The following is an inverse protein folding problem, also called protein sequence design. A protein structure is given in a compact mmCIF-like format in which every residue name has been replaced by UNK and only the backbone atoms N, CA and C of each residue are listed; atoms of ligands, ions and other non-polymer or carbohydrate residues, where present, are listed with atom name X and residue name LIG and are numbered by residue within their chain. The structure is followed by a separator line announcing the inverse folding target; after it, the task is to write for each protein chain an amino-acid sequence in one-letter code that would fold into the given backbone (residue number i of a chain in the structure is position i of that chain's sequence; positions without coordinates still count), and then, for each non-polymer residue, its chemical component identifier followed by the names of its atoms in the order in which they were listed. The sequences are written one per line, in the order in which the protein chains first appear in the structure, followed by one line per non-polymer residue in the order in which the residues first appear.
data_IF_985105007167
#
_entry.id   IF_985105007167
#
_cell.length_a   1.000
_cell.length_b   1.000
_cell.length_c   1.000
_cell.angle_alpha   90.00
_cell.angle_beta   90.00
_cell.angle_gamma   90.00
#
_symmetry.space_group_name_H-M   'P 1'
#
loop_
_entity.id
_entity.type
_entity.pdbx_description
1 polymer ?
#
# COMPACT_ATOMS: atom_id res chain seq x y z
N UNK A 1 15.38 25.62 16.83
CA UNK A 1 16.75 25.86 17.93
C UNK A 1 16.59 26.89 18.52
N UNK A 2 17.11 26.98 19.70
CA UNK A 2 17.52 28.40 20.64
C UNK A 2 18.82 27.90 21.53
N UNK A 3 19.50 29.04 21.42
CA UNK A 3 20.69 28.88 21.84
C UNK A 3 21.09 29.67 22.92
N UNK A 4 21.09 29.50 24.10
CA UNK A 4 21.62 30.63 25.13
C UNK A 4 22.90 29.88 25.80
N UNK A 5 24.14 30.77 25.73
CA UNK A 5 25.24 30.86 26.33
C UNK A 5 25.64 31.79 27.85
N UNK A 6 25.57 31.00 28.82
CA UNK A 6 26.37 31.21 29.94
C UNK A 6 27.51 30.13 30.26
N UNK A 7 28.38 31.34 30.87
CA UNK A 7 29.61 30.62 30.95
C UNK A 7 30.12 29.20 30.66
N UNK A 8 31.01 28.28 30.00
CA UNK A 8 31.96 27.62 29.91
C UNK A 8 30.66 25.80 29.55
N UNK A 9 29.50 26.13 29.50
CA UNK A 9 28.38 25.63 29.34
C UNK A 9 27.40 25.88 28.21
N UNK A 10 27.56 24.74 27.23
CA UNK A 10 26.43 24.92 26.13
C UNK A 10 24.73 24.57 26.37
N UNK A 11 24.03 24.65 26.08
CA UNK A 11 22.12 23.63 26.37
C UNK A 11 22.03 23.99 24.83
N UNK A 12 21.18 22.53 24.42
CA UNK A 12 20.88 22.97 23.29
C UNK A 12 19.43 21.71 23.49
N UNK A 13 18.60 22.04 22.69
CA UNK A 13 16.58 21.45 22.58
C UNK A 13 16.81 21.26 21.07
N UNK A 14 16.30 19.76 20.75
CA UNK A 14 15.88 18.76 20.15
C UNK A 14 14.55 18.42 20.38
N UNK A 15 13.49 18.42 19.58
CA UNK A 15 12.18 17.77 19.89
C UNK A 15 11.65 16.73 18.34
N UNK A 16 11.53 15.21 18.95
CA UNK A 16 11.35 14.50 18.35
C UNK A 16 11.41 13.13 19.14
N UNK A 17 10.51 12.46 18.84
CA UNK A 17 9.59 11.15 19.34
C UNK A 17 11.20 9.91 18.89
N UNK A 18 11.22 9.64 20.04
CA UNK A 18 12.41 8.32 19.97
C UNK A 18 11.55 7.63 20.86
N UNK A 19 12.71 6.11 20.07
CA UNK A 19 11.91 4.78 20.68
C UNK A 19 13.15 4.36 21.50
N UNK A 20 12.37 3.15 22.10
CA UNK A 20 13.21 2.74 23.56
C UNK A 20 15.00 2.72 23.30
N UNK A 21 15.21 2.44 22.13
CA UNK A 21 16.83 1.71 21.82
C UNK A 21 17.40 3.22 21.29
N UNK A 22 16.94 4.14 20.58
CA UNK A 22 17.18 5.14 20.50
C UNK A 22 17.31 6.12 21.97
N UNK A 23 16.89 6.02 22.52
CA UNK A 23 17.21 6.56 23.97
C UNK A 23 18.55 5.89 24.69
N UNK A 24 18.58 4.47 24.38
CA UNK A 24 19.98 3.56 24.94
C UNK A 24 20.43 4.22 23.88
N UNK A 25 21.17 4.12 23.20
CA UNK A 25 21.93 4.54 22.34
C UNK A 25 22.56 6.35 22.31
N UNK A 26 21.49 6.99 22.55
CA UNK A 26 21.93 8.90 22.98
C UNK A 26 22.48 8.97 24.06
N UNK A 27 21.97 8.13 25.02
CA UNK A 27 22.36 7.96 26.58
C UNK A 27 23.82 7.18 26.63
N UNK A 28 24.19 6.40 25.87
CA UNK A 28 25.73 5.82 25.58
C UNK A 28 26.53 6.93 25.39
N UNK A 29 26.04 8.31 24.43
CA UNK A 29 26.70 9.22 23.87
C UNK A 29 27.31 9.99 25.02
N UNK A 30 26.60 10.16 26.12
CA UNK A 30 26.54 10.67 27.36
C UNK A 30 27.94 10.59 28.24
N UNK A 31 28.64 9.28 28.07
CA UNK A 31 30.08 8.40 28.46
C UNK A 31 31.05 9.01 27.35
N UNK A 32 30.92 8.85 25.91
CA UNK A 32 31.66 8.96 25.11
C UNK A 32 32.51 10.36 24.73
N UNK A 33 30.94 11.44 24.90
CA UNK A 33 31.65 12.74 24.52
C UNK A 33 31.64 13.42 26.11
N UNK A 34 31.50 13.09 27.55
CA UNK A 34 31.67 13.50 28.28
C UNK A 34 30.39 14.45 28.80
N UNK A 35 29.60 14.75 27.98
CA UNK A 35 28.11 15.40 28.53
C UNK A 35 27.30 15.02 29.09
N UNK A 36 25.90 15.83 29.68
CA UNK A 36 25.10 15.47 30.21
C UNK A 36 23.74 15.29 29.38
N UNK A 37 23.36 14.16 29.13
CA UNK A 37 22.10 14.05 28.46
C UNK A 37 20.93 14.00 29.46
N UNK A 38 19.50 15.28 28.42
CA UNK A 38 18.73 14.48 29.89
C UNK A 38 17.44 14.49 28.48
N UNK A 39 16.18 13.43 28.66
CA UNK A 39 15.25 13.01 27.86
C UNK A 39 13.83 13.16 28.67
N UNK A 40 12.85 13.74 27.52
CA UNK A 40 12.15 13.54 28.47
C UNK A 40 11.11 13.20 27.05
N UNK A 41 10.64 11.65 27.23
CA UNK A 41 9.73 10.73 26.07
C UNK A 41 8.44 11.46 25.69
N UNK A 42 8.09 12.09 26.74
CA UNK A 42 6.48 12.08 26.52
C UNK A 42 6.51 13.08 25.38
N UNK A 43 7.50 14.04 25.14
CA UNK A 43 7.19 15.46 24.49
C UNK A 43 8.51 15.44 23.68
N UNK A 44 9.03 14.41 23.64
CA UNK A 44 10.06 14.22 22.40
C UNK A 44 11.91 15.34 22.75
N UNK A 45 12.10 15.53 24.01
CA UNK A 45 12.54 16.66 24.23
C UNK A 45 14.08 16.08 24.62
N UNK A 46 15.25 16.11 24.02
CA UNK A 46 16.29 16.11 24.39
C UNK A 46 17.34 17.50 24.66
N UNK A 47 17.66 17.39 25.98
CA UNK A 47 19.02 18.30 26.28
C UNK A 47 19.96 18.02 26.82
N UNK A 48 21.05 18.71 26.08
CA UNK A 48 22.30 18.46 26.22
C UNK A 48 23.04 19.34 26.85
N UNK A 49 23.97 19.22 28.24
CA UNK A 49 24.77 20.11 28.36
C UNK A 49 26.49 19.25 28.79
N UNK A 50 27.26 20.88 28.93
CA UNK A 50 28.56 20.00 29.19
C UNK A 50 29.52 21.01 28.52
N UNK A 51 30.94 20.98 28.48
CA UNK A 51 31.87 21.63 27.94
C UNK A 51 31.52 22.31 26.62
N UNK A 52 31.01 23.40 26.32
CA UNK A 52 31.11 24.12 25.29
C UNK A 52 32.04 22.92 23.75
N UNK A 53 33.16 22.89 23.64
CA UNK A 53 33.67 21.71 23.06
C UNK A 53 33.14 20.60 22.98
N UNK A 54 32.67 20.58 23.67
CA UNK A 54 31.91 18.53 23.51
C UNK A 54 30.83 18.86 23.03
N UNK A 55 30.06 19.08 23.53
CA UNK A 55 28.29 19.18 23.16
C UNK A 55 28.27 19.25 21.57
N UNK A 56 28.87 19.91 20.74
CA UNK A 56 28.51 20.13 19.30
C UNK A 56 28.95 18.65 18.54
N UNK A 57 29.85 18.21 18.93
CA UNK A 57 30.23 16.75 18.41
C UNK A 57 29.00 15.70 19.28
N UNK A 58 28.72 15.49 20.49
CA UNK A 58 27.43 14.88 21.13
C UNK A 58 26.48 15.09 20.39
N UNK A 59 25.94 16.18 19.43
CA UNK A 59 24.75 16.50 19.13
C UNK A 59 24.81 15.90 17.44
N UNK A 60 25.97 16.25 17.02
CA UNK A 60 26.52 15.43 15.46
C UNK A 60 25.75 14.16 15.73
N UNK A 61 26.50 13.34 16.46
CA UNK A 61 26.14 11.97 17.08
C UNK A 61 24.71 11.44 17.54
N UNK A 62 24.33 12.09 17.49
CA UNK A 62 22.75 12.24 18.12
C UNK A 62 21.99 12.44 17.11
N UNK A 63 21.82 13.34 16.10
CA UNK A 63 21.45 13.51 14.85
C UNK A 63 21.71 12.69 14.12
N UNK A 64 22.96 12.03 13.86
CA UNK A 64 23.31 10.50 13.32
C UNK A 64 22.34 9.69 13.67
N UNK A 65 22.42 8.87 15.03
CA UNK A 65 21.62 8.18 15.71
C UNK A 65 20.13 8.57 15.23
N UNK A 66 19.65 9.29 15.44
CA UNK A 66 18.53 9.48 14.91
C UNK A 66 17.95 9.77 13.55
N UNK A 67 18.63 10.10 12.33
CA UNK A 67 19.06 9.65 10.95
C UNK A 67 19.08 8.60 10.54
N UNK A 68 19.60 7.99 11.28
CA UNK A 68 20.74 6.57 10.42
C UNK A 68 18.97 5.41 10.23
N UNK A 69 18.85 5.16 11.92
CA UNK A 69 17.17 4.65 12.02
C UNK A 69 16.29 4.44 10.95
N UNK A 70 16.12 6.07 10.72
CA UNK A 70 14.80 6.39 10.22
C UNK A 70 15.21 6.11 8.44
N UNK A 71 16.10 6.60 8.03
CA UNK A 71 16.57 6.27 6.84
C UNK A 71 16.79 4.59 6.69
N UNK A 72 17.03 3.44 7.07
CA UNK A 72 17.65 2.77 7.15
C UNK A 72 16.24 1.75 6.69
N UNK A 73 15.30 2.41 7.74
CA UNK A 73 14.25 1.59 7.73
C UNK A 73 13.15 2.08 6.11
N UNK A 74 13.21 3.76 5.95
CA UNK A 74 12.67 4.06 4.90
C UNK A 74 12.71 3.33 4.09
N UNK A 75 14.41 3.34 3.94
CA UNK A 75 14.90 2.43 2.89
C UNK A 75 13.93 1.32 2.36
N UNK A 76 14.36 0.11 3.47
CA UNK A 76 14.08 -1.60 3.67
C UNK A 76 13.80 -1.50 4.81
N UNK A 77 12.72 -2.89 4.93
CA UNK A 77 11.65 -3.50 5.88
C UNK A 77 11.78 -4.82 5.77
N UNK A 78 12.17 -5.00 6.82
CA UNK A 78 12.06 -7.00 7.54
C UNK A 78 11.12 -7.35 7.92
N UNK A 79 10.51 -8.64 6.95
CA UNK A 79 10.00 -9.32 7.58
C UNK A 79 9.64 -10.67 7.60
N UNK A 80 8.47 -11.79 8.58
CA UNK A 80 9.23 -12.97 8.87
C UNK A 80 7.22 -13.45 8.33
N UNK A 81 7.28 -14.73 7.76
CA UNK A 81 5.89 -15.85 7.97
C UNK A 81 6.19 -17.18 8.01
N UNK A 82 5.15 -17.88 8.24
CA UNK A 82 4.91 -19.29 8.61
C UNK A 82 5.06 -19.50 7.13
N UNK A 83 5.36 -21.20 6.64
CA UNK A 83 4.75 -21.70 5.59
C UNK A 83 3.67 -22.76 5.33
N UNK A 84 3.44 -22.61 6.51
CA UNK A 84 2.03 -23.59 6.48
C UNK A 84 0.96 -23.50 5.74
N UNK A 85 0.78 -22.49 5.30
CA UNK A 85 0.00 -21.93 3.75
C UNK A 85 0.07 -21.69 2.20
N UNK A 86 -0.84 -21.73 1.72
CA UNK A 86 -0.15 -21.76 0.04
C UNK A 86 0.52 -20.01 -0.09
N UNK A 87 -0.08 -19.42 0.67
CA UNK A 87 -0.39 -17.98 0.51
C UNK A 87 -0.31 -17.13 2.01
N UNK A 88 0.35 -16.48 2.10
CA UNK A 88 0.60 -15.67 3.37
C UNK A 88 0.62 -14.44 3.70
N UNK A 89 0.09 -13.26 4.24
CA UNK A 89 0.30 -12.16 4.60
C UNK A 89 1.35 -12.57 6.08
N UNK A 90 2.46 -11.62 5.10
CA UNK A 90 4.37 -11.73 6.08
C UNK A 90 3.83 -10.59 6.86
N UNK A 91 4.35 -10.93 8.36
CA UNK A 91 4.59 -9.55 9.83
C UNK A 91 5.84 -9.19 9.57
N UNK A 92 5.71 -7.77 9.96
CA UNK A 92 6.76 -6.80 10.16
C UNK A 92 7.34 -6.85 11.31
N UNK A 93 9.05 -7.20 11.30
CA UNK A 93 9.63 -7.27 12.39
C UNK A 93 9.44 -5.60 12.62
N UNK A 94 9.50 -5.20 13.86
CA UNK A 94 9.71 -4.28 14.86
C UNK A 94 11.02 -2.90 14.21
N UNK A 95 10.57 -1.90 14.07
CA UNK A 95 11.65 -0.86 13.35
C UNK A 95 12.86 -1.16 13.66
N UNK A 96 13.17 -1.27 14.83
CA UNK A 96 14.59 -1.72 15.78
C UNK A 96 15.04 -2.61 15.52
N UNK A 97 14.15 -3.79 15.18
CA UNK A 97 14.36 -5.27 15.02
C UNK A 97 15.40 -5.11 13.62
N UNK A 98 14.50 -4.64 12.68
CA UNK A 98 14.71 -4.19 11.16
C UNK A 98 15.89 -3.64 10.74
N UNK A 99 16.18 -2.39 11.77
CA UNK A 99 17.26 -1.94 11.40
C UNK A 99 18.70 -2.96 11.98
N UNK A 100 18.19 -3.85 12.77
CA UNK A 100 19.75 -4.38 13.33
C UNK A 100 20.06 -5.50 12.16
N UNK A 101 18.87 -5.76 11.55
CA UNK A 101 18.68 -6.90 10.67
C UNK A 101 19.32 -6.30 9.55
N UNK A 102 19.43 -5.85 8.83
CA UNK A 102 19.67 -4.63 8.01
C UNK A 102 20.82 -4.10 7.88
N UNK A 103 21.54 -3.73 8.92
CA UNK A 103 22.70 -3.15 9.07
C UNK A 103 23.82 -4.91 9.31
N UNK A 104 23.09 -5.75 9.93
CA UNK A 104 23.96 -7.45 9.96
C UNK A 104 24.28 -7.88 8.52
N UNK A 105 22.85 -7.88 7.46
CA UNK A 105 22.93 -7.99 6.34
C UNK A 105 23.81 -7.53 5.21
N UNK A 106 23.60 -5.97 5.67
CA UNK A 106 24.56 -5.53 4.65
C UNK A 106 26.31 -5.50 5.05
N UNK A 107 26.52 -5.55 6.29
CA UNK A 107 27.78 -5.99 6.42
C UNK A 107 28.22 -7.64 5.81
N UNK A 108 27.12 -8.82 6.50
CA UNK A 108 27.33 -9.97 6.41
C UNK A 108 26.22 -10.68 5.42
N UNK A 109 26.34 -10.42 4.12
CA UNK A 109 24.77 -11.17 3.44
C UNK A 109 24.55 -12.58 3.73
N UNK A 110 26.12 -13.27 4.12
CA UNK A 110 25.91 -15.18 4.17
C UNK A 110 25.93 -15.58 5.82
N UNK A 111 26.12 -14.58 6.54
CA UNK A 111 26.00 -14.66 7.85
C UNK A 111 24.59 -15.12 8.90
N UNK A 112 24.49 -14.73 9.86
CA UNK A 112 23.47 -14.67 11.39
C UNK A 112 23.64 -12.97 11.86
N UNK A 113 22.27 -13.17 12.68
CA UNK A 113 22.39 -12.01 13.76
C UNK A 113 20.80 -12.69 14.52
N UNK A 114 21.26 -12.43 15.59
CA UNK A 114 20.45 -12.47 16.82
C UNK A 114 19.71 -11.13 17.26
N UNK A 115 18.36 -11.17 17.48
CA UNK A 115 17.51 -10.29 17.13
C UNK A 115 16.55 -10.58 18.41
N UNK A 116 16.01 -9.42 18.69
CA UNK A 116 14.77 -9.86 20.34
C UNK A 116 15.42 -9.43 21.63
N UNK A 117 14.28 -8.58 21.96
CA UNK A 117 15.18 -8.65 23.72
C UNK A 117 14.59 -9.89 25.09
N UNK A 118 13.00 -9.87 24.72
CA UNK A 118 12.53 -10.74 25.48
C UNK A 118 12.84 -12.31 24.90
N UNK A 119 11.94 -12.80 23.69
CA UNK A 119 12.05 -13.45 22.68
C UNK A 119 13.61 -13.49 21.75
N UNK A 120 14.13 -14.41 21.45
CA UNK A 120 15.36 -13.89 20.79
C UNK A 120 15.60 -15.00 19.77
N UNK A 121 15.20 -14.37 18.60
CA UNK A 121 15.51 -15.25 17.20
C UNK A 121 16.76 -15.33 16.89
N UNK A 122 17.32 -16.04 16.46
CA UNK A 122 18.10 -15.76 15.19
C UNK A 122 18.06 -16.12 13.58
N UNK A 123 18.07 -14.95 12.83
CA UNK A 123 17.97 -14.94 11.72
C UNK A 123 19.74 -15.26 10.47
N UNK A 124 19.27 -16.61 9.93
CA UNK A 124 20.32 -17.05 8.85
C UNK A 124 20.18 -16.33 7.84
N UNK A 125 20.95 -15.66 7.14
CA UNK A 125 20.73 -14.55 5.70
C UNK A 125 20.82 -15.55 5.09
N UNK A 126 22.01 -17.01 4.85
CA UNK A 126 22.06 -17.62 3.43
C UNK A 126 21.07 -18.56 3.68
N UNK A 127 20.16 -18.89 4.31
CA UNK A 127 18.78 -19.92 4.53
C UNK A 127 17.82 -19.07 4.32
N UNK A 128 17.71 -17.52 4.42
CA UNK A 128 16.48 -17.03 4.65
C UNK A 128 15.37 -17.30 5.97
N UNK A 129 15.86 -17.49 6.44
CA UNK A 129 15.39 -18.17 7.50
C UNK A 129 15.45 -17.56 9.15
N UNK A 130 14.31 -17.75 10.22
CA UNK A 130 14.69 -17.07 11.71
C UNK A 130 14.57 -18.56 12.23
N UNK A 131 15.12 -18.64 13.61
CA UNK A 131 14.38 -20.08 14.70
C UNK A 131 14.56 -19.03 15.85
N UNK A 132 13.59 -19.85 16.76
CA UNK A 132 13.45 -19.06 18.37
C UNK A 132 14.42 -19.62 19.04
N UNK A 133 15.21 -18.73 19.86
CA UNK A 133 16.17 -19.75 20.85
C UNK A 133 15.77 -20.20 22.01
N UNK A 134 14.31 -20.22 22.42
CA UNK A 134 13.61 -20.76 23.34
C UNK A 134 13.78 -21.96 23.02
N UNK A 135 13.82 -22.90 23.94
CA UNK A 135 13.98 -24.48 23.56
C UNK A 135 12.77 -25.02 23.10
N UNK A 136 10.98 -24.39 24.07
CA UNK A 136 10.36 -24.87 23.91
C UNK A 136 9.54 -24.51 22.39
N UNK A 137 9.79 -23.31 21.98
CA UNK A 137 9.51 -22.73 20.46
C UNK A 137 10.48 -23.85 19.19
N UNK A 138 9.84 -24.58 18.65
CA UNK A 138 10.81 -25.05 17.37
C UNK A 138 10.47 -24.76 16.09
N UNK A 139 9.49 -23.63 15.74
CA UNK A 139 8.79 -23.77 14.68
C UNK A 139 9.93 -22.53 14.08
N UNK A 140 9.88 -23.01 12.61
CA UNK A 140 11.05 -22.25 11.53
C UNK A 140 9.98 -21.21 10.63
N UNK A 141 10.37 -19.94 10.86
CA UNK A 141 9.87 -19.15 9.92
C UNK A 141 10.70 -18.88 8.73
N UNK A 142 10.06 -18.39 7.76
CA UNK A 142 10.83 -17.33 6.79
C UNK A 142 10.97 -16.16 7.03
N UNK A 143 12.23 -15.72 6.94
CA UNK A 143 11.98 -14.26 6.83
C UNK A 143 12.29 -13.30 5.22
N UNK A 144 12.02 -12.07 5.24
CA UNK A 144 12.15 -11.45 3.75
C UNK A 144 12.37 -10.31 3.94
N UNK A 145 13.00 -10.20 3.14
CA UNK A 145 13.90 -8.36 2.87
C UNK A 145 13.21 -7.67 1.96
N UNK A 146 12.59 -6.90 1.61
CA UNK A 146 11.34 -5.51 1.21
C UNK A 146 12.49 -4.23 0.91
N UNK A 147 12.56 -3.97 -0.25
CA UNK A 147 12.48 -2.64 -0.43
C UNK A 147 11.29 -1.70 -0.37
N UNK A 148 11.13 -0.46 0.50
CA UNK A 148 10.43 0.36 0.80
C UNK A 148 10.63 1.88 0.03
N UNK A 149 11.78 1.85 -0.60
CA UNK A 149 12.32 2.85 -1.05
C UNK A 149 11.76 3.56 -2.67
N UNK A 150 11.70 2.50 -3.31
CA UNK A 150 11.17 2.53 -5.15
C UNK A 150 9.51 3.32 -5.14
N UNK A 151 8.77 2.94 -4.55
CA UNK A 151 7.51 3.52 -4.71
C UNK A 151 6.91 3.89 -3.60
N UNK A 152 6.03 4.90 -2.62
CA UNK A 152 5.70 4.55 -1.17
C UNK A 152 3.96 4.29 -1.78
N UNK A 153 3.87 3.15 -1.34
CA UNK A 153 2.64 2.75 -1.53
C UNK A 153 1.08 3.54 -0.64
N UNK A 154 0.06 3.40 -0.90
CA UNK A 154 -0.84 4.22 -0.68
C UNK A 154 -0.66 3.68 1.32
N UNK A 155 -1.52 5.07 2.24
CA UNK A 155 -0.90 4.34 3.42
C UNK A 155 -1.99 3.33 4.24
N UNK A 156 -3.01 2.93 3.28
CA UNK A 156 -4.40 2.17 3.92
C UNK A 156 -4.05 0.55 2.82
N UNK A 157 -3.00 0.74 2.51
CA UNK A 157 -2.77 -0.87 1.92
C UNK A 157 -2.05 -1.74 2.86
N UNK A 158 -2.83 -2.81 2.48
CA UNK A 158 -1.91 -4.00 3.07
C UNK A 158 -0.57 -4.29 2.55
N UNK A 159 -0.13 -5.45 2.97
CA UNK A 159 1.32 -5.91 2.35
C UNK A 159 0.58 -6.96 1.67
N UNK A 160 1.54 -6.99 0.28
CA UNK A 160 1.01 -8.19 -0.44
C UNK A 160 1.26 -10.03 -0.03
N UNK A 161 0.70 -10.70 0.17
CA UNK A 161 0.59 -11.51 0.48
C UNK A 161 1.34 -12.50 -0.26
N UNK A 162 2.51 -12.98 0.58
CA UNK A 162 3.76 -14.18 -0.07
C UNK A 162 2.90 -15.67 -0.49
N UNK A 163 3.55 -16.01 -1.94
CA UNK A 163 3.38 -17.29 -2.00
C UNK A 163 4.53 -18.32 -1.81
N UNK A 164 4.09 -18.84 -0.42
CA UNK A 164 5.05 -19.70 0.30
C UNK A 164 5.90 -20.87 -0.56
N UNK A 165 5.63 -21.05 -2.00
CA UNK A 165 6.36 -22.02 -2.50
C UNK A 165 7.14 -21.23 -3.85
N UNK A 166 7.29 -19.89 -3.84
CA UNK A 166 8.06 -19.22 -4.72
C UNK A 166 8.93 -18.13 -3.54
N UNK A 167 8.44 -18.05 -2.62
CA UNK A 167 9.01 -17.02 -1.42
C UNK A 167 9.05 -15.34 -2.22
N UNK A 168 7.60 -15.05 -2.90
CA UNK A 168 7.79 -14.17 -3.88
C UNK A 168 6.59 -13.61 -3.08
N UNK A 169 6.37 -12.04 -2.97
CA UNK A 169 4.90 -11.35 -3.10
C UNK A 169 4.26 -11.61 -4.18
N UNK A 170 3.02 -11.92 -3.89
CA UNK A 170 2.11 -11.73 -5.24
C UNK A 170 1.69 -10.14 -6.02
N UNK A 171 1.73 -10.27 -7.62
CA UNK A 171 1.40 -9.52 -8.15
C UNK A 171 0.60 -8.83 -7.93
N UNK A 172 -0.65 -9.34 -7.65
CA UNK A 172 -1.96 -8.73 -7.35
C UNK A 172 -2.55 -9.39 -6.02
N UNK A 173 -3.27 -8.36 -5.21
CA UNK A 173 -3.78 -9.02 -4.02
C UNK A 173 -5.03 -8.45 -3.97
N UNK A 174 -6.65 -9.18 -3.93
CA UNK A 174 -7.35 -9.10 -4.10
C UNK A 174 -8.09 -9.81 -2.29
N UNK A 175 -8.87 -8.60 -1.78
CA UNK A 175 -9.88 -9.12 -0.46
C UNK A 175 -10.75 -8.01 -0.49
N UNK A 176 -12.13 -8.72 0.45
CA UNK A 176 -12.97 -8.78 0.95
C UNK A 176 -12.98 -7.57 1.67
N UNK A 177 -13.74 -6.18 1.60
CA UNK A 177 -13.69 -4.85 2.29
C UNK A 177 -15.25 -5.60 3.29
N UNK A 178 -14.51 -5.21 4.80
CA UNK A 178 -15.77 -5.47 5.89
C UNK A 178 -16.81 -4.83 5.20
N UNK A 179 -17.82 -5.10 5.61
CA UNK A 179 -19.18 -4.60 5.66
C UNK A 179 -19.41 -3.31 6.68
N UNK A 180 -18.71 -3.56 8.11
CA UNK A 180 -18.97 -3.03 8.94
C UNK A 180 -17.54 -1.59 8.83
N UNK A 181 -16.97 -1.61 7.88
CA UNK A 181 -15.64 -0.29 7.81
C UNK A 181 -16.37 0.66 6.92
N UNK A 182 -16.01 1.89 7.39
CA UNK A 182 -16.13 3.05 7.17
C UNK A 182 -15.77 3.27 5.78
N UNK A 183 -14.52 1.92 4.76
CA UNK A 183 -14.36 2.47 3.74
C UNK A 183 -15.58 1.43 2.68
N UNK A 184 -16.50 0.36 3.32
CA UNK A 184 -17.62 0.08 2.87
C UNK A 184 -18.49 1.08 2.15
N UNK A 185 -18.78 1.59 3.65
CA UNK A 185 -20.29 2.11 4.06
C UNK A 185 -19.46 3.25 2.62
N UNK A 186 -18.93 4.75 2.60
CA UNK A 186 -17.79 5.33 1.62
C UNK A 186 -18.54 4.69 -0.17
N UNK A 187 -18.04 3.76 -0.11
CA UNK A 187 -17.65 3.32 -1.35
C UNK A 187 -19.28 2.64 -2.23
N UNK A 188 -20.07 1.90 -1.41
CA UNK A 188 -21.45 1.62 -1.17
C UNK A 188 -22.54 2.73 -1.31
N UNK A 189 -22.42 4.07 -0.25
CA UNK A 189 -23.18 5.36 -0.59
C UNK A 189 -22.74 5.60 -2.16
N UNK A 190 -21.69 5.71 -2.47
CA UNK A 190 -21.27 6.24 -3.93
C UNK A 190 -21.89 5.50 -4.94
N UNK A 191 -22.23 4.40 -4.88
CA UNK A 191 -22.54 2.85 -5.53
C UNK A 191 -24.10 3.73 -5.69
N UNK A 192 -24.71 3.53 -4.63
CA UNK A 192 -26.06 4.01 -4.48
C UNK A 192 -26.59 5.18 -4.94
N UNK A 193 -25.79 6.19 -4.71
CA UNK A 193 -26.32 7.62 -5.29
C UNK A 193 -26.04 7.67 -6.45
N UNK A 194 -25.15 6.96 -7.42
CA UNK A 194 -25.22 6.98 -9.02
C UNK A 194 -26.12 5.78 -9.70
N UNK A 195 -26.48 5.27 -8.83
CA UNK A 195 -27.43 3.97 -9.08
C UNK A 195 -28.96 4.75 -8.98
N UNK A 196 -29.20 6.13 -8.14
CA UNK A 196 -30.74 6.26 -7.76
C UNK A 196 -30.77 7.28 -9.39
N UNK A 197 -30.22 7.72 -10.33
CA UNK A 197 -30.52 8.36 -11.62
C UNK A 197 -31.35 7.49 -12.55
N UNK A 198 -31.52 5.90 -12.34
CA UNK A 198 -31.87 5.33 -13.10
C UNK A 198 -33.09 4.05 -12.38
N UNK A 199 -34.41 5.00 -12.72
CA UNK A 199 -35.74 4.07 -12.24
C UNK A 199 -35.31 2.40 -12.78
N UNK A 200 -35.21 2.40 -14.14
CA UNK A 200 -35.04 0.60 -14.67
C UNK A 200 -33.89 0.19 -14.01
N UNK A 201 -32.87 0.04 -12.88
CA UNK A 201 -32.14 -0.20 -12.53
C UNK A 201 -31.85 -0.63 -10.94
N UNK A 202 -32.90 -0.28 -10.59
CA UNK A 202 -33.20 0.39 -8.76
C UNK A 202 -33.25 -1.07 -7.98
N UNK A 203 -32.39 -2.02 -8.52
CA UNK A 203 -32.77 -3.60 -7.74
C UNK A 203 -31.03 -4.41 -8.13
N UNK A 204 -30.14 -3.24 -8.91
CA UNK A 204 -29.14 -4.31 -8.61
C UNK A 204 -28.41 -3.60 -6.96
N UNK A 205 -28.03 -5.23 -6.52
CA UNK A 205 -27.60 -5.22 -4.96
C UNK A 205 -26.38 -5.55 -4.91
N UNK A 206 -24.85 -4.87 -4.07
CA UNK A 206 -23.86 -5.34 -3.57
C UNK A 206 -23.73 -6.41 -3.37
N UNK A 207 -23.38 -7.79 -3.58
CA UNK A 207 -23.01 -8.81 -3.06
C UNK A 207 -21.90 -8.64 -2.18
N UNK A 208 -20.78 -8.18 -2.87
CA UNK A 208 -19.51 -8.30 -2.24
C UNK A 208 -18.37 -6.63 -2.93
N UNK A 209 -17.77 -6.04 -1.99
CA UNK A 209 -17.10 -5.22 -2.78
C UNK A 209 -15.22 -5.84 -2.08
N UNK A 210 -14.39 -5.69 -2.70
CA UNK A 210 -13.55 -6.26 -2.81
C UNK A 210 -12.15 -5.20 -3.38
N UNK A 211 -11.13 -4.81 -2.56
CA UNK A 211 -10.02 -3.66 -3.13
C UNK A 211 -8.91 -4.89 -3.45
N UNK A 212 -8.71 -3.61 -4.27
CA UNK A 212 -7.06 -4.96 -5.31
C UNK A 212 -5.96 -3.98 -4.93
N UNK A 213 -4.79 -4.29 -4.83
CA UNK A 213 -3.77 -3.92 -4.80
C UNK A 213 -2.73 -4.42 -5.99
N UNK A 214 -2.53 -3.61 -6.67
CA UNK A 214 -1.32 -4.08 -7.52
C UNK A 214 -0.40 -2.73 -7.17
N UNK A 215 0.73 -3.43 -7.03
CA UNK A 215 1.86 -2.56 -7.00
C UNK A 215 2.25 -1.87 -8.18
N UNK A 216 2.39 -2.87 -8.79
CA UNK A 216 3.07 -2.19 -10.55
C UNK A 216 2.09 -1.49 -11.46
N UNK A 217 0.66 -1.37 -11.39
CA UNK A 217 0.29 -0.82 -12.08
C UNK A 217 0.50 0.19 -11.04
N UNK A 218 -0.03 0.48 -10.02
CA UNK A 218 0.22 1.88 -8.93
C UNK A 218 0.70 2.85 -9.36
N UNK A 219 2.35 2.18 -9.41
CA UNK A 219 3.33 3.07 -9.39
C UNK A 219 3.11 3.54 -11.20
N UNK A 220 3.02 2.74 -12.27
CA UNK A 220 2.89 3.09 -13.50
C UNK A 220 1.52 4.47 -13.56
N UNK A 221 0.73 3.80 -12.51
CA UNK A 221 -0.66 5.47 -12.42
C UNK A 221 -0.32 6.50 -11.99
N UNK A 222 0.25 6.73 -10.74
CA UNK A 222 1.14 7.59 -10.19
C UNK A 222 2.61 8.24 -10.95
N UNK A 223 3.25 7.02 -11.52
CA UNK A 223 4.11 8.10 -12.61
C UNK A 223 3.34 9.34 -13.67
N UNK A 224 2.33 8.51 -14.49
CA UNK A 224 1.69 8.85 -15.28
C UNK A 224 0.67 10.16 -14.51
N UNK A 225 0.13 10.00 -13.46
CA UNK A 225 -0.53 11.53 -12.90
C UNK A 225 0.77 12.61 -12.61
N UNK A 226 1.83 12.16 -12.02
CA UNK A 226 3.28 13.15 -11.73
C UNK A 226 3.15 13.90 -13.22
N UNK A 227 3.02 13.65 -14.43
CA UNK A 227 3.41 14.14 -15.89
C UNK A 227 1.84 15.19 -16.17
N UNK A 228 0.84 14.83 -15.51
CA UNK A 228 0.05 15.64 -16.17
C UNK A 228 0.02 17.27 -15.30
N UNK A 229 0.24 18.37 -15.57
CA UNK A 229 0.57 19.68 -15.18
C UNK A 229 -0.87 20.16 -15.16
N UNK A 230 -0.97 21.06 -14.37
CA UNK A 230 -1.89 22.60 -14.25
C UNK A 230 -3.41 21.90 -14.32
N UNK A 231 -3.97 21.36 -13.30
CA UNK A 231 -5.53 21.03 -13.52
C UNK A 231 -6.00 19.86 -13.75
N UNK A 232 -5.23 18.85 -13.19
CA UNK A 232 -5.27 17.25 -13.80
C UNK A 232 -6.38 16.86 -12.75
N UNK A 233 -7.62 16.01 -13.31
CA UNK A 233 -8.86 15.86 -13.64
C UNK A 233 -8.80 14.00 -13.57
N UNK A 234 -8.51 13.85 -12.00
CA UNK A 234 -8.51 12.60 -11.81
C UNK A 234 -9.76 12.31 -11.65
N UNK A 235 -10.82 10.71 -11.76
CA UNK A 235 -12.12 11.20 -11.83
C UNK A 235 -12.09 9.55 -11.02
N UNK A 236 -12.68 9.52 -10.23
CA UNK A 236 -13.90 8.31 -9.89
C UNK A 236 -14.64 7.78 -10.80
N UNK A 237 -14.65 6.64 -11.67
CA UNK A 237 -15.61 6.17 -13.36
C UNK A 237 -15.65 4.59 -12.50
N UNK A 238 -16.76 4.01 -13.52
CA UNK A 238 -17.31 2.65 -13.02
C UNK A 238 -17.02 2.37 -14.82
N UNK A 239 -16.81 0.81 -14.55
CA UNK A 239 -16.53 0.06 -15.61
C UNK A 239 -16.76 -1.41 -15.43
N UNK A 240 -18.12 -1.65 -16.21
CA UNK A 240 -18.81 -2.92 -16.14
C UNK A 240 -18.17 -3.84 -17.30
N UNK A 241 -17.78 -4.93 -16.67
CA UNK A 241 -17.14 -6.46 -17.16
C UNK A 241 -17.62 -7.67 -17.40
N UNK A 242 -17.41 -8.88 -18.14
CA UNK A 242 -17.33 -9.90 -17.84
C UNK A 242 -16.71 -10.71 -17.07
N UNK A 243 -17.09 -11.55 -15.98
CA UNK A 243 -16.26 -12.22 -14.81
C UNK A 243 -15.02 -12.79 -15.78
N UNK A 244 -14.96 -13.52 -17.09
CA UNK A 244 -13.77 -13.87 -17.75
C UNK A 244 -12.83 -12.79 -17.98
N UNK A 245 -12.97 -11.64 -17.82
CA UNK A 245 -11.76 -10.59 -18.37
C UNK A 245 -11.25 -9.95 -16.68
N UNK A 246 -11.69 -10.55 -15.53
CA UNK A 246 -11.52 -9.91 -14.08
C UNK A 246 -10.16 -10.36 -14.10
N UNK A 247 -9.87 -11.71 -14.09
CA UNK A 247 -8.26 -11.78 -13.64
C UNK A 247 -7.25 -11.32 -14.71
N UNK A 248 -7.25 -11.10 -15.74
CA UNK A 248 -6.60 -10.44 -16.61
C UNK A 248 -6.38 -9.16 -16.36
N UNK A 249 -7.61 -8.28 -16.32
CA UNK A 249 -7.69 -7.15 -15.80
C UNK A 249 -6.96 -6.84 -14.67
N UNK A 250 -6.60 -7.70 -13.69
CA UNK A 250 -6.45 -7.32 -12.16
C UNK A 250 -4.79 -7.08 -12.35
N UNK A 251 -4.49 -8.44 -13.41
CA UNK A 251 -2.76 -8.20 -13.65
C UNK A 251 -2.38 -7.11 -14.34
N UNK A 252 -2.73 -6.80 -15.56
CA UNK A 252 -2.31 -6.27 -16.58
C UNK A 252 -3.28 -4.90 -16.64
N UNK A 253 -4.14 -4.34 -16.12
CA UNK A 253 -5.02 -3.29 -16.11
C UNK A 253 -5.57 -3.44 -17.31
N UNK A 254 -6.68 -2.34 -17.66
CA UNK A 254 -7.39 -2.31 -19.11
C UNK A 254 -6.49 -1.73 -20.19
N UNK A 255 -6.64 -2.51 -20.94
CA UNK A 255 -6.13 -2.97 -22.03
C UNK A 255 -7.06 -2.48 -23.37
N UNK A 256 -6.54 -1.32 -24.23
CA UNK A 256 -7.73 -1.24 -25.52
C UNK A 256 -7.64 -2.41 -26.40
N UNK A 257 -6.47 -3.40 -26.34
CA UNK A 257 -6.68 -4.60 -27.66
C UNK A 257 -7.72 -5.52 -26.83
N UNK A 258 -8.21 -5.35 -25.67
CA UNK A 258 -9.10 -6.42 -25.09
C UNK A 258 -9.84 -6.08 -25.28
N UNK A 259 -10.60 -4.81 -26.04
CA UNK A 259 -12.07 -4.27 -25.77
C UNK A 259 -12.94 -4.34 -26.85
N UNK A 260 -12.77 -5.85 -27.74
CA UNK A 260 -12.96 -5.59 -29.00
C UNK A 260 -14.48 -5.38 -29.35
N UNK A 261 -15.68 -5.34 -28.37
CA UNK A 261 -16.88 -6.04 -28.53
C UNK A 261 -18.02 -4.87 -27.86
N UNK A 262 -17.78 -4.07 -27.21
CA UNK A 262 -19.09 -2.80 -26.95
C UNK A 262 -18.35 -1.35 -27.39
N UNK A 263 -19.22 -0.69 -28.17
CA UNK A 263 -19.17 0.70 -28.53
C UNK A 263 -17.78 1.34 -28.89
N UNK A 264 -17.60 1.52 -29.89
CA UNK A 264 -16.57 2.04 -30.60
C UNK A 264 -17.27 3.28 -31.02
N UNK A 265 -18.18 3.86 -30.76
CA UNK A 265 -18.89 5.15 -31.37
C UNK A 265 -17.93 6.31 -30.95
N UNK A 266 -16.98 6.42 -29.80
CA UNK A 266 -16.17 7.65 -29.66
C UNK A 266 -14.63 7.06 -29.72
N UNK A 267 -14.11 6.05 -30.59
CA UNK A 267 -12.84 5.71 -30.87
C UNK A 267 -12.73 3.62 -30.31
N UNK A 268 -11.56 3.80 -30.54
CA UNK A 268 -10.90 2.43 -29.92
C UNK A 268 -9.93 2.66 -28.79
N UNK A 269 -10.45 2.33 -27.84
CA UNK A 269 -10.46 2.72 -26.63
C UNK A 269 -11.29 1.79 -25.03
N UNK A 270 -10.65 1.73 -24.07
CA UNK A 270 -11.34 1.59 -22.79
C UNK A 270 -12.13 2.70 -22.57
N UNK A 271 -13.77 1.96 -21.73
CA UNK A 271 -14.83 2.78 -21.84
C UNK A 271 -15.19 3.15 -20.31
N UNK A 272 -15.73 4.35 -19.42
CA UNK A 272 -15.92 4.29 -18.46
C UNK A 272 -16.64 5.30 -18.34
N UNK A 273 -17.73 5.07 -17.29
CA UNK A 273 -18.83 5.69 -16.91
C UNK A 273 -19.22 6.83 -15.88
N UNK A 274 -19.41 7.68 -15.65
CA UNK A 274 -19.64 8.76 -13.63
C UNK A 274 -20.40 8.12 -13.20
N UNK A 275 -21.68 7.35 -14.12
CA UNK A 275 -22.71 6.63 -12.88
C UNK A 275 -22.96 5.27 -13.22
N UNK A 276 -22.98 4.64 -12.24
CA UNK A 276 -22.95 2.85 -12.09
C UNK A 276 -23.57 2.30 -13.03
N UNK A 277 -25.35 3.31 -12.95
CA UNK A 277 -26.24 2.14 -13.96
C UNK A 277 -25.52 2.32 -15.37
N UNK A 278 -24.98 2.93 -15.85
CA UNK A 278 -24.76 2.91 -17.36
C UNK A 278 -23.74 1.25 -17.10
N UNK A 279 -22.70 1.46 -16.43
CA UNK A 279 -22.01 -0.27 -16.40
C UNK A 279 -22.65 -1.02 -15.58
N UNK A 280 -23.31 -1.04 -15.11
CA UNK A 280 -24.31 -1.76 -14.67
C UNK A 280 -24.92 -3.05 -15.53
N UNK A 281 -25.35 -2.55 -17.05
CA UNK A 281 -26.50 -2.57 -17.67
C UNK A 281 -25.94 -4.20 -17.96
N UNK A 282 -26.81 -5.09 -18.79
CA UNK A 282 -26.31 -6.76 -19.20
C UNK A 282 -25.11 -6.72 -20.20
N UNK A 283 -25.13 -5.51 -21.05
CA UNK A 283 -24.15 -5.34 -22.36
C UNK A 283 -22.97 -4.73 -22.19
N UNK A 284 -22.62 -4.50 -20.36
CA UNK A 284 -21.43 -4.08 -20.24
C UNK A 284 -21.04 -5.24 -19.05
N UNK A 285 -21.58 -4.83 -17.94
CA UNK A 285 -21.69 -6.09 -16.80
C UNK A 285 -22.56 -7.24 -17.36
N UNK A 286 -21.71 -8.57 -17.74
CA UNK A 286 -22.54 -9.55 -18.64
C UNK A 286 -22.89 -10.60 -17.37
N UNK A 287 -24.28 -10.77 -16.93
CA UNK A 287 -24.04 -11.69 -15.84
C UNK A 287 -23.45 -12.97 -15.96
N UNK A 288 -22.78 -13.84 -14.85
CA UNK A 288 -22.70 -15.25 -14.95
C UNK A 288 -23.47 -15.97 -14.99
N UNK A 289 -22.65 -17.49 -14.90
CA UNK A 289 -24.04 -18.34 -15.14
C UNK A 289 -24.93 -18.26 -13.87
N UNK A 290 -24.41 -17.77 -12.45
CA UNK A 290 -25.09 -17.42 -11.39
C UNK A 290 -26.01 -16.28 -11.30
N UNK A 291 -26.07 -15.52 -12.49
CA UNK A 291 -26.49 -14.11 -12.85
C UNK A 291 -25.71 -12.96 -11.61
N UNK A 292 -24.38 -13.18 -11.60
CA UNK A 292 -23.72 -12.18 -10.59
C UNK A 292 -22.74 -11.47 -11.63
N UNK A 293 -23.10 -10.19 -11.98
CA UNK A 293 -22.29 -9.17 -12.62
C UNK A 293 -21.52 -8.24 -11.88
N UNK A 294 -20.08 -7.92 -12.75
CA UNK A 294 -19.07 -7.09 -12.12
C UNK A 294 -18.63 -6.02 -12.88
N UNK A 295 -18.33 -5.31 -11.84
CA UNK A 295 -18.21 -3.69 -12.33
C UNK A 295 -16.62 -3.29 -11.49
N UNK A 296 -15.98 -2.49 -12.20
CA UNK A 296 -14.58 -1.95 -10.95
C UNK A 296 -15.20 -0.41 -11.00
N UNK A 297 -14.44 0.41 -9.92
CA UNK A 297 -14.69 1.25 -9.74
C UNK A 297 -13.35 1.45 -9.83
N UNK A 298 -12.64 2.77 -10.60
CA UNK A 298 -11.62 2.80 -11.14
C UNK A 298 -10.92 4.91 -10.99
N UNK A 299 -9.76 4.94 -10.28
CA UNK A 299 -9.47 6.15 -10.18
C UNK A 299 -8.60 6.13 -12.15
N UNK A 300 -9.25 7.32 -12.70
CA UNK A 300 -9.25 7.12 -14.21
C UNK A 300 -8.41 8.90 -14.50
N UNK A 301 -7.53 8.81 -15.29
CA UNK A 301 -6.64 10.33 -14.99
C UNK A 301 -7.40 10.63 -16.66
N UNK A 302 -8.44 11.71 -16.52
CA UNK A 302 -8.93 11.58 -17.81
C UNK A 302 -8.16 13.35 -18.61
N UNK A 303 -7.45 14.14 -17.39
CA UNK A 303 -7.16 15.42 -18.03
C UNK A 303 -7.78 16.21 -18.84
N UNK A 304 -7.13 16.82 -19.47
CA UNK A 304 -7.91 17.25 -20.44
C UNK A 304 -8.46 16.08 -21.72
N UNK A 305 -9.93 16.76 -22.08
CA UNK A 305 -10.78 15.71 -23.09
C UNK A 305 -11.91 16.71 -23.98
N UNK A 306 -12.03 15.89 -24.99
CA UNK A 306 -12.84 16.28 -25.91
C UNK A 306 -13.20 15.33 -26.72
N UNK A 307 -14.68 15.71 -27.61
CA UNK A 307 -15.73 15.02 -27.83
C UNK A 307 -14.52 13.85 -28.65
N UNK A 308 -15.17 12.93 -28.41
CA UNK A 308 -14.55 11.40 -29.85
C UNK A 308 -15.29 11.35 -30.38
N UNK A 309 -14.68 10.16 -31.43
CA UNK A 309 -14.87 10.11 -32.89
C UNK A 309 -14.81 8.64 -33.34
N UNK A 310 -15.58 8.16 -33.90
CA UNK A 310 -15.71 6.45 -34.51
C UNK A 310 -14.00 6.36 -34.81
N UNK A 311 -13.72 5.32 -35.26
CA UNK A 311 -12.21 5.16 -36.06
C UNK A 311 -11.09 5.96 -34.94
N UNK A 312 -10.63 6.63 -34.25
CA UNK A 312 -10.03 6.99 -33.28
C UNK A 312 -9.51 5.88 -32.50
N UNK A 313 -7.70 5.96 -32.92
CA UNK A 313 -6.73 5.03 -32.39
C UNK A 313 -6.30 5.71 -30.73
N UNK A 314 -6.25 6.55 -30.97
CA UNK A 314 -5.43 7.60 -29.92
C UNK A 314 -6.74 9.13 -29.88
N UNK A 315 -6.79 9.29 -28.46
CA UNK A 315 -7.53 10.49 -28.28
C UNK A 315 -6.85 11.82 -29.50
N UNK A 316 -7.84 13.13 -29.69
CA UNK A 316 -7.53 13.92 -31.45
C UNK A 316 -6.47 15.25 -30.04
N UNK A 317 -5.74 15.73 -30.75
CA UNK A 317 -4.58 17.16 -30.26
C UNK A 317 -5.94 17.94 -30.06
N UNK A 318 -5.54 18.71 -28.90
CA UNK A 318 -6.19 19.46 -28.27
C UNK A 318 -5.43 20.80 -28.19
N UNK A 319 -4.28 20.55 -28.12
CA UNK A 319 -3.27 21.69 -28.47
C UNK A 319 -1.86 21.49 -29.28
N UNK A 320 -0.94 22.66 -29.62
CA UNK A 320 -0.18 21.62 -30.43
C UNK A 320 1.09 20.92 -29.43
N UNK A 321 1.46 20.93 -28.41
CA UNK A 321 1.88 21.13 -27.31
C UNK A 321 1.91 19.91 -26.41
N UNK A 322 0.34 19.63 -26.65
CA UNK A 322 0.74 18.24 -25.04
C UNK A 322 0.34 17.22 -25.89
N UNK A 323 1.31 16.26 -25.58
CA UNK A 323 1.26 14.95 -25.53
C UNK A 323 0.26 14.02 -23.90
N UNK A 324 -1.32 13.77 -24.36
CA UNK A 324 -1.95 13.24 -23.56
C UNK A 324 -1.66 12.66 -22.79
N UNK A 325 -2.08 11.95 -21.74
CA UNK A 325 -1.70 11.27 -20.75
C UNK A 325 -3.00 10.47 -20.31
N UNK A 326 -3.33 9.12 -20.77
CA UNK A 326 -4.54 8.29 -20.13
C UNK A 326 -3.80 7.67 -19.37
N UNK A 327 -4.13 7.07 -18.04
CA UNK A 327 -3.32 5.83 -17.33
C UNK A 327 -4.91 5.91 -16.26
N UNK A 328 -5.40 4.62 -15.82
CA UNK A 328 -5.83 4.26 -14.76
C UNK A 328 -5.33 3.42 -14.02
N UNK A 329 -6.07 3.58 -12.92
CA UNK A 329 -5.55 2.43 -11.31
C UNK A 329 -7.27 2.10 -11.19
N UNK A 330 -7.03 0.86 -11.06
CA UNK A 330 -8.33 -0.17 -10.47
C UNK A 330 -8.35 0.26 -9.10
N UNK A 331 -8.97 0.28 -8.48
CA UNK A 331 -9.60 0.67 -6.59
C UNK A 331 -10.13 -0.15 -6.22
N UNK A 332 -11.21 -0.74 -6.81
CA UNK A 332 -12.65 -1.64 -6.43
C UNK A 332 -13.40 -2.31 -7.43
N UNK A 333 -13.37 -3.61 -6.89
CA UNK A 333 -14.25 -4.50 -7.77
C UNK A 333 -15.30 -4.84 -6.84
N UNK A 334 -16.62 -4.73 -7.41
CA UNK A 334 -17.76 -4.66 -7.43
C UNK A 334 -18.26 -6.02 -8.09
N UNK A 335 -18.64 -6.70 -7.15
CA UNK A 335 -19.91 -7.96 -7.63
C UNK A 335 -21.23 -7.92 -7.37
N UNK A 336 -22.31 -7.55 -8.28
CA UNK A 336 -23.76 -7.14 -7.99
C UNK A 336 -24.43 -8.41 -8.42
N UNK A 337 -25.96 -8.36 -7.49
CA UNK A 337 -26.51 -9.21 -8.05
C UNK A 337 -27.77 -8.76 -8.95
N UNK A 338 -28.50 -9.48 -9.71
CA UNK A 338 -29.19 -8.73 -10.57
C UNK A 338 -30.84 -8.38 -10.33
N UNK A 339 -31.42 -7.58 -11.35
CA UNK A 339 -33.01 -7.28 -10.38
C UNK A 339 -34.03 -8.28 -10.10
N UNK A 340 -33.48 -9.56 -10.71
CA UNK A 340 -34.49 -10.72 -10.85
C UNK A 340 -33.68 -11.93 -9.56
N UNK A 341 -33.28 -11.78 -8.87
CA UNK A 341 -32.17 -12.83 -8.21
C UNK A 341 -32.48 -12.99 -6.74
N UNK A 342 -32.92 -13.30 -5.79
CA UNK A 342 -33.09 -13.66 -4.97
C UNK A 342 -31.79 -14.30 -4.57
N UNK A 343 -30.68 -13.71 -4.18
CA UNK A 343 -29.65 -14.13 -3.65
C UNK A 343 -29.70 -15.23 -2.90
N UNK A 344 -30.62 -16.46 -2.65
CA UNK A 344 -30.30 -17.36 -1.33
C UNK A 344 -28.71 -18.04 -0.89
N UNK A 345 -27.99 -17.24 -1.70
CA UNK A 345 -26.36 -17.36 -1.35
C UNK A 345 -25.92 -16.65 -0.41
N UNK A 346 -26.57 -15.48 0.21
CA UNK A 346 -26.19 -14.53 1.53
C UNK A 346 -26.59 -15.06 2.38
N UNK A 347 -27.22 -16.38 2.80
CA UNK A 347 -28.05 -16.78 3.67
C UNK A 347 -27.28 -18.15 4.57
N UNK A 348 -26.58 -19.04 3.93
CA UNK A 348 -26.25 -20.47 3.75
C UNK A 348 -24.97 -20.88 3.45
N UNK A 349 -24.01 -19.77 3.86
CA UNK A 349 -22.06 -20.01 4.10
C UNK A 349 -21.98 -19.55 5.19
N UNK A 350 -22.76 -18.92 6.34
CA UNK A 350 -22.76 -18.39 7.64
C UNK A 350 -22.70 -19.55 8.18
N UNK A 351 -22.06 -19.60 9.62
CA UNK A 351 -21.74 -20.72 10.41
C UNK A 351 -21.00 -22.11 10.01
N UNK A 352 -19.53 -21.98 9.76
CA UNK A 352 -18.78 -22.85 10.57
C UNK A 352 -17.32 -22.25 9.31
N UNK A 353 -15.90 -22.20 10.83
CA UNK A 353 -14.56 -22.52 11.03
C UNK A 353 -14.16 -21.38 11.63
N UNK A 354 -14.57 -21.99 13.31
CA UNK A 354 -14.04 -21.43 14.13
C UNK A 354 -12.50 -22.29 14.39
#
# INVERSE_FOLDING_TARGET
QVREEQGNKSLWKLQQRFDERQLAEILEVQDLYCVRIECEPAIGFIRISGLAKNVPNALREIHRIIHDLDATVREVQWFYYETNANFVIPEKYADSMSAKIERAYKNDPSGSVVVGEEMKVEIDFKTMTERCLDPTENEKMKVYRRPCEAFPFPPNWEFQPIDCSTGKELEVHRFTIDQQSQEFDQIHGMFKASMSMSMALANAEIVKIEKIQNPGLHQIYEEQKKKMSNGGNEMRLFHGTAKTAVENINTTGFNRANCEKTAVKFGKGVYFAKQAWYSVRNIYSVPDEKGLQYMYIARVLVGKYTKGKEGLIMPPPIDAENNQIVSVQMCYFVSLCGPNMQCSLAKSTWNSWH
#
